data_IF_191970168255
#
_entry.id   IF_191970168255
#
_cell.length_a   1.000
_cell.length_b   1.000
_cell.length_c   1.000
_cell.angle_alpha   90.00
_cell.angle_beta   90.00
_cell.angle_gamma   90.00
#
_symmetry.space_group_name_H-M   'P 1'
#
loop_
_entity.id
_entity.type
_entity.pdbx_description
1 polymer ?
#
# COMPACT_ATOMS: atom_id res chain seq x y z
N UNK A 1 13.97 1.67 -29.83
CA UNK A 1 13.93 1.59 -28.51
C UNK A 1 12.32 1.21 -28.03
N UNK A 2 11.91 -0.67 -28.08
CA UNK A 2 10.55 -0.77 -27.29
C UNK A 2 10.85 -0.93 -26.17
N UNK A 3 10.17 0.36 -25.16
CA UNK A 3 10.41 0.04 -23.78
C UNK A 3 9.08 -1.10 -23.51
N UNK A 4 9.34 -2.38 -22.75
CA UNK A 4 8.91 -2.89 -22.14
C UNK A 4 7.48 -3.32 -22.28
N UNK A 5 6.30 -4.69 -23.11
CA UNK A 5 5.80 -5.36 -22.79
C UNK A 5 5.73 -5.58 -21.07
N UNK A 6 5.29 -5.00 -20.67
CA UNK A 6 4.94 -5.57 -19.00
C UNK A 6 3.77 -6.37 -19.41
N UNK A 7 4.64 -7.83 -19.63
CA UNK A 7 3.95 -9.19 -19.58
C UNK A 7 2.35 -8.99 -18.94
N UNK A 8 1.44 -8.87 -19.68
CA UNK A 8 -0.26 -8.86 -19.61
C UNK A 8 -0.40 -10.36 -18.67
N UNK A 9 0.34 -10.94 -18.27
CA UNK A 9 -0.43 -12.34 -17.28
C UNK A 9 -2.12 -12.18 -16.70
N UNK A 10 -3.29 -12.23 -16.78
CA UNK A 10 -4.43 -11.98 -16.27
C UNK A 10 -4.14 -12.90 -14.76
N UNK A 11 -3.00 -12.90 -14.33
CA UNK A 11 -2.92 -12.69 -12.61
C UNK A 11 -3.19 -11.17 -12.50
N UNK A 12 -4.34 -10.36 -12.94
CA UNK A 12 -4.32 -9.03 -12.24
C UNK A 12 -4.49 -9.08 -10.80
N UNK A 13 -3.20 -9.04 -9.93
CA UNK A 13 -3.32 -9.65 -8.81
C UNK A 13 -4.19 -8.30 -7.94
N UNK A 14 -4.62 -9.31 -6.75
CA UNK A 14 -5.42 -8.26 -5.75
C UNK A 14 -4.55 -7.19 -5.23
N UNK A 15 -5.20 -6.18 -5.36
CA UNK A 15 -4.21 -5.25 -4.30
C UNK A 15 -4.97 -5.13 -3.16
N UNK A 16 -3.79 -4.50 -2.01
CA UNK A 16 -3.93 -4.53 -0.93
C UNK A 16 -4.93 -3.90 -0.43
N UNK A 17 -5.52 -2.88 -1.29
CA UNK A 17 -6.61 -2.00 -0.98
C UNK A 17 -8.04 -2.69 -1.08
N UNK A 18 -8.31 -3.49 -2.57
CA UNK A 18 -9.01 -4.67 -3.12
C UNK A 18 -9.63 -5.60 -1.92
N UNK A 19 -8.27 -6.27 -1.44
CA UNK A 19 -7.76 -7.44 -0.54
C UNK A 19 -8.76 -6.83 0.80
N UNK A 20 -8.09 -5.59 1.71
CA UNK A 20 -8.83 -5.55 2.72
C UNK A 20 -10.17 -4.65 3.15
N UNK A 21 -10.46 -4.36 1.98
CA UNK A 21 -12.36 -4.13 1.78
C UNK A 21 -13.17 -5.60 1.52
N UNK A 22 -11.99 -6.47 0.72
CA UNK A 22 -13.31 -7.33 0.46
C UNK A 22 -12.66 -8.81 2.01
N UNK A 23 -12.67 -8.55 3.12
CA UNK A 23 -12.19 -8.99 4.15
C UNK A 23 -13.93 -8.98 4.99
N UNK A 24 -14.03 -10.39 6.17
CA UNK A 24 -15.01 -10.35 6.44
C UNK A 24 -15.24 -9.22 7.76
N UNK A 25 -16.27 -8.43 7.73
CA UNK A 25 -16.68 -7.53 8.29
C UNK A 25 -16.26 -5.68 7.87
N UNK A 26 -15.37 -5.99 7.02
CA UNK A 26 -15.35 -4.95 6.15
C UNK A 26 -16.13 -4.36 5.19
N UNK A 27 -17.70 -4.51 5.02
CA UNK A 27 -18.40 -4.32 4.27
C UNK A 27 -18.99 -2.94 3.90
N UNK A 28 -18.40 -1.87 4.73
CA UNK A 28 -18.51 -0.65 4.94
C UNK A 28 -17.63 0.52 4.23
N UNK A 29 -16.25 -0.14 3.92
CA UNK A 29 -15.39 0.35 3.20
C UNK A 29 -15.34 0.34 1.68
N UNK A 30 -14.84 1.63 1.11
CA UNK A 30 -14.81 1.78 -0.17
C UNK A 30 -13.11 1.55 -0.80
N UNK A 31 -13.30 1.18 -1.70
CA UNK A 31 -11.70 1.19 -2.17
C UNK A 31 -11.28 2.47 -2.78
N UNK A 32 -10.23 2.95 -2.37
CA UNK A 32 -9.86 4.33 -2.53
C UNK A 32 -8.83 4.30 -3.69
N UNK A 33 -8.90 5.16 -4.47
CA UNK A 33 -7.67 5.38 -5.89
C UNK A 33 -6.38 5.85 -5.29
N UNK A 34 -5.85 4.59 -6.07
CA UNK A 34 -4.23 5.17 -5.64
C UNK A 34 -3.83 6.26 -5.89
N UNK A 35 -3.92 6.77 -7.25
CA UNK A 35 -4.23 8.61 -7.98
C UNK A 35 -4.51 9.47 -6.57
N UNK A 36 -5.24 8.66 -5.53
CA UNK A 36 -5.81 9.92 -4.94
C UNK A 36 -4.98 9.80 -3.73
N UNK A 37 -3.86 8.63 -3.25
CA UNK A 37 -3.40 8.39 -1.83
C UNK A 37 -2.13 8.64 -2.39
N UNK A 38 -1.33 9.05 -3.77
CA UNK A 38 0.08 9.53 -4.15
C UNK A 38 -0.23 10.38 -4.13
N UNK A 39 -1.14 11.27 -4.01
CA UNK A 39 -1.23 12.80 -3.78
C UNK A 39 -1.12 13.55 -2.63
N UNK A 40 0.25 13.70 -1.96
CA UNK A 40 0.50 14.23 -0.39
C UNK A 40 -0.68 15.40 -0.31
N UNK A 41 -0.76 16.05 -0.62
CA UNK A 41 -1.97 17.18 -0.68
C UNK A 41 -3.52 16.27 0.31
N UNK A 42 -3.71 15.32 -0.34
CA UNK A 42 -4.92 14.26 0.37
C UNK A 42 -4.75 14.09 1.60
N UNK A 43 -3.39 13.62 1.95
CA UNK A 43 -2.94 12.78 2.94
C UNK A 43 -2.29 14.09 4.17
N UNK A 44 -2.18 14.94 4.06
CA UNK A 44 -1.89 16.24 5.10
C UNK A 44 -2.21 16.02 6.23
N UNK A 45 -0.07 15.78 7.18
CA UNK A 45 -0.95 15.81 8.58
C UNK A 45 -1.19 14.29 8.98
N UNK A 46 -1.19 13.55 8.29
CA UNK A 46 -1.43 11.77 8.27
C UNK A 46 0.12 11.32 9.02
N UNK A 47 0.99 11.70 8.62
CA UNK A 47 2.28 11.18 8.53
C UNK A 47 2.48 11.37 10.33
N UNK A 48 2.20 12.45 10.79
CA UNK A 48 2.63 12.42 12.21
C UNK A 48 1.70 11.64 13.33
N UNK A 49 0.38 10.96 12.37
CA UNK A 49 -0.49 10.45 13.44
C UNK A 49 -0.31 8.76 13.31
N UNK A 50 0.41 8.69 12.19
CA UNK A 50 0.69 7.14 12.05
C UNK A 50 1.98 6.75 12.12
N UNK A 51 1.87 5.52 12.96
CA UNK A 51 3.28 4.98 12.82
C UNK A 51 3.83 3.98 11.95
N UNK A 52 5.13 4.17 11.56
CA UNK A 52 5.36 3.74 10.29
C UNK A 52 5.19 3.96 9.38
N UNK A 53 4.73 5.74 9.03
CA UNK A 53 3.78 5.85 7.90
C UNK A 53 4.43 5.35 6.80
N UNK A 54 5.53 5.65 6.23
CA UNK A 54 6.08 5.34 5.12
C UNK A 54 6.23 4.06 4.36
N UNK A 55 6.53 3.11 5.33
CA UNK A 55 6.06 1.38 5.62
C UNK A 55 5.07 1.18 5.44
N UNK A 56 3.35 1.79 5.91
CA UNK A 56 3.01 1.59 5.99
C UNK A 56 1.71 1.66 4.46
N UNK A 57 2.70 3.00 4.15
CA UNK A 57 2.40 3.57 2.46
C UNK A 57 2.80 2.48 1.77
N UNK A 58 3.74 2.28 1.84
CA UNK A 58 4.35 1.27 0.45
C UNK A 58 3.81 -0.05 1.12
N UNK A 59 2.83 -0.75 1.76
CA UNK A 59 2.08 -1.70 1.96
C UNK A 59 0.67 -1.53 1.55
N UNK A 60 0.35 -0.39 1.46
CA UNK A 60 -1.15 -0.06 1.01
C UNK A 60 -1.13 0.23 -0.33
N UNK A 61 0.01 0.63 -1.20
CA UNK A 61 0.22 0.71 -2.80
C UNK A 61 0.93 -0.35 -3.22
N UNK A 62 1.53 -1.04 -2.28
CA UNK A 62 1.85 -2.44 -3.08
C UNK A 62 3.35 -2.32 -3.49
N UNK A 63 4.12 -1.67 -2.84
CA UNK A 63 5.26 -0.85 -3.34
C UNK A 63 6.48 -2.20 -2.29
N UNK A 64 7.11 -2.73 -3.14
CA UNK A 64 7.96 -3.07 -2.88
C UNK A 64 9.08 -2.22 -1.84
N UNK A 65 9.67 -2.83 -0.38
CA UNK A 65 10.56 -1.92 0.10
C UNK A 65 12.08 -1.84 -0.62
N UNK A 66 12.72 -0.71 -0.30
CA UNK A 66 14.13 -0.85 -0.77
C UNK A 66 15.44 -2.04 -0.10
N UNK A 67 16.09 -2.64 -0.60
CA UNK A 67 16.81 -3.53 -0.07
C UNK A 67 17.35 -3.25 1.35
N UNK A 68 17.67 -1.66 1.50
CA UNK A 68 18.55 -1.22 2.70
C UNK A 68 17.72 -0.79 3.89
N UNK A 69 16.45 -0.71 3.27
CA UNK A 69 15.32 -0.51 4.55
C UNK A 69 14.69 -1.60 5.29
N UNK A 70 14.52 -2.74 4.35
CA UNK A 70 14.18 -3.74 4.57
C UNK A 70 14.94 -4.65 5.78
N UNK A 71 15.47 -4.47 5.81
CA UNK A 71 17.03 -4.91 6.99
C UNK A 71 16.19 -4.28 8.23
N UNK A 72 15.79 -3.19 8.84
CA UNK A 72 15.11 -1.83 9.76
C UNK A 72 13.96 -2.16 10.03
N UNK A 73 12.82 -2.81 9.16
CA UNK A 73 11.21 -2.65 9.68
C UNK A 73 11.59 -3.61 10.80
N UNK A 74 10.83 -3.46 11.51
CA UNK A 74 10.63 -4.10 12.78
C UNK A 74 8.94 -5.10 12.44
N UNK A 75 9.13 -6.03 13.51
CA UNK A 75 8.00 -7.11 13.49
C UNK A 75 6.66 -6.88 12.34
N UNK A 76 6.86 -7.13 11.36
CA UNK A 76 5.39 -7.07 9.66
C UNK A 76 4.03 -6.67 10.43
N UNK A 77 3.84 -7.61 11.75
CA UNK A 77 2.60 -7.28 12.18
C UNK A 77 2.30 -5.60 12.81
N UNK A 78 3.15 -4.91 13.19
CA UNK A 78 3.47 -3.47 13.37
C UNK A 78 2.69 -2.84 11.99
N UNK A 79 3.65 -2.75 11.19
CA UNK A 79 2.99 -2.41 10.06
C UNK A 79 1.79 -2.76 9.50
N UNK A 80 1.53 -3.78 9.75
CA UNK A 80 -0.24 -4.14 9.37
C UNK A 80 -1.06 -3.29 10.00
N UNK A 81 -0.83 -3.41 11.40
CA UNK A 81 -1.40 -2.76 11.99
C UNK A 81 -1.57 -1.15 11.44
N UNK A 82 -0.56 -0.49 10.75
CA UNK A 82 -0.45 0.85 10.81
C UNK A 82 -0.80 1.30 9.29
N UNK A 83 -0.85 0.10 8.40
CA UNK A 83 -1.65 0.24 7.18
C UNK A 83 -2.98 -0.10 7.31
#
# INVERSE_FOLDING_TARGET
MDRGSASSTPTSTLTWISWFCALPGHEYFCEVSEDFIEDDFNLTGLNTMIPFWKEAMEMVLDVEPEDEDASKIPDVSIVESSA
#
